data_IF_284927847335
#
_entry.id   IF_284927847335
#
_cell.length_a   1.000
_cell.length_b   1.000
_cell.length_c   1.000
_cell.angle_alpha   90.00
_cell.angle_beta   90.00
_cell.angle_gamma   90.00
#
_symmetry.space_group_name_H-M   'P 1'
#
loop_
_entity.id
_entity.type
_entity.pdbx_description
1 polymer ?
#
# COMPACT_ATOMS: atom_id res chain seq x y z
N UNK A 1 20.95 21.88 -1.45
CA UNK A 1 19.96 22.32 -1.84
C UNK A 1 19.77 21.79 -3.57
N UNK A 2 18.51 21.49 -3.24
CA UNK A 2 18.55 21.12 -4.85
C UNK A 2 17.30 22.40 -5.13
N UNK A 3 17.31 22.19 -6.73
CA UNK A 3 17.00 23.02 -7.89
C UNK A 3 15.95 22.55 -8.10
N UNK A 4 14.80 23.23 -8.63
CA UNK A 4 13.94 23.01 -9.32
C UNK A 4 14.04 22.92 -10.73
N UNK A 5 13.90 21.74 -11.87
CA UNK A 5 14.44 22.00 -13.35
C UNK A 5 13.67 21.10 -13.54
N UNK A 6 13.03 21.45 -14.26
CA UNK A 6 12.10 20.41 -15.36
C UNK A 6 13.04 19.75 -16.67
N UNK A 7 14.58 20.13 -16.93
CA UNK A 7 15.16 19.75 -18.02
C UNK A 7 15.93 18.84 -17.07
N UNK A 8 16.12 18.77 -16.05
CA UNK A 8 16.73 17.53 -15.53
C UNK A 8 15.91 16.03 -15.22
N UNK A 9 14.65 16.66 -16.00
CA UNK A 9 13.55 15.32 -15.05
C UNK A 9 13.14 14.48 -16.56
N UNK A 10 14.31 14.09 -17.33
CA UNK A 10 13.99 13.68 -18.33
C UNK A 10 13.83 12.27 -18.49
N UNK A 11 13.79 11.59 -19.42
CA UNK A 11 13.88 10.25 -19.61
C UNK A 11 12.19 9.09 -19.79
N UNK A 12 12.26 8.02 -20.01
CA UNK A 12 11.16 7.19 -20.12
C UNK A 12 11.21 6.24 -18.97
N UNK A 13 10.51 5.34 -18.63
CA UNK A 13 10.54 4.08 -17.96
C UNK A 13 9.67 3.74 -18.58
N UNK A 14 9.15 1.82 -17.93
CA UNK A 14 7.78 0.84 -18.28
C UNK A 14 7.19 1.62 -16.97
N UNK A 15 6.91 2.38 -16.34
CA UNK A 15 6.01 2.38 -15.71
C UNK A 15 4.55 3.62 -16.21
N UNK A 16 5.47 4.69 -17.80
CA UNK A 16 5.16 5.91 -17.66
C UNK A 16 3.28 5.65 -18.70
N UNK A 17 3.16 4.26 -19.36
CA UNK A 17 2.27 4.12 -20.15
C UNK A 17 1.34 3.01 -18.74
N UNK A 18 0.23 3.90 -18.62
CA UNK A 18 -1.07 3.16 -17.88
C UNK A 18 -0.44 2.72 -16.87
N UNK A 19 0.26 3.24 -16.09
CA UNK A 19 1.33 2.93 -14.78
C UNK A 19 2.00 1.38 -14.70
N UNK A 20 2.70 1.06 -16.38
CA UNK A 20 2.65 -0.12 -16.70
C UNK A 20 1.35 -1.22 -16.64
N UNK A 21 0.50 -1.15 -16.35
CA UNK A 21 -0.38 -1.50 -16.07
C UNK A 21 -0.31 -2.44 -14.86
N UNK A 22 0.26 -1.93 -14.10
CA UNK A 22 0.15 -1.96 -12.21
C UNK A 22 -1.63 -1.36 -12.03
N UNK A 23 -2.14 -2.09 -10.54
CA UNK A 23 -3.37 -1.85 -10.13
C UNK A 23 -2.73 -0.78 -8.92
N UNK A 24 -1.89 -0.70 -8.34
CA UNK A 24 -1.83 0.47 -7.59
C UNK A 24 -0.06 0.69 -7.73
N UNK A 25 1.18 0.29 -7.31
CA UNK A 25 1.91 1.01 -7.34
C UNK A 25 2.70 0.48 -8.19
N UNK A 26 3.92 1.10 -9.55
CA UNK A 26 4.77 0.71 -10.38
C UNK A 26 6.00 1.38 -10.09
N UNK A 27 6.88 0.67 -9.65
CA UNK A 27 8.02 0.64 -9.41
C UNK A 27 8.89 0.80 -10.68
N UNK A 28 9.78 1.05 -11.01
CA UNK A 28 10.79 0.87 -12.34
C UNK A 28 12.00 0.89 -11.57
N UNK A 29 12.67 -0.81 -11.99
CA UNK A 29 13.84 -1.15 -11.37
C UNK A 29 14.70 -1.18 -12.46
N UNK A 30 14.62 -1.00 -13.89
CA UNK A 30 15.61 -0.59 -14.83
C UNK A 30 14.92 0.38 -15.71
N UNK A 31 15.82 0.77 -16.96
CA UNK A 31 15.04 1.41 -18.12
C UNK A 31 13.86 1.03 -18.65
N UNK A 32 13.88 -0.80 -18.62
CA UNK A 32 13.03 -1.54 -19.29
C UNK A 32 12.49 -2.21 -18.82
N UNK A 33 12.25 -2.79 -17.10
CA UNK A 33 11.90 -3.50 -16.82
C UNK A 33 11.40 -2.60 -15.42
N UNK A 34 10.06 -2.83 -14.63
CA UNK A 34 9.54 -2.51 -13.28
C UNK A 34 8.40 -3.66 -12.67
N UNK A 35 8.24 -3.55 -11.49
CA UNK A 35 7.53 -4.79 -10.99
C UNK A 35 6.38 -3.33 -10.20
N UNK A 36 5.23 -4.35 -10.12
CA UNK A 36 3.97 -4.06 -9.28
C UNK A 36 3.96 -3.95 -7.63
N UNK A 37 3.88 -3.08 -6.56
CA UNK A 37 3.92 -3.68 -5.50
C UNK A 37 2.21 -2.78 -5.09
N UNK A 38 1.87 -3.32 -3.90
CA UNK A 38 0.39 -3.19 -3.69
C UNK A 38 0.71 -2.00 -2.19
N UNK A 39 -0.08 -0.76 -1.35
CA UNK A 39 -0.23 -0.62 -0.83
C UNK A 39 -0.54 -1.48 0.53
N UNK A 40 -0.36 -0.77 1.63
CA UNK A 40 -0.26 -1.61 3.38
C UNK A 40 -1.85 -2.17 3.09
N UNK A 41 -2.22 -3.36 3.45
CA UNK A 41 -3.81 -3.75 3.47
C UNK A 41 -3.89 -4.49 1.95
N UNK A 42 -2.93 -4.95 1.31
CA UNK A 42 -3.43 -5.63 -0.12
C UNK A 42 -2.22 -6.44 -0.83
N UNK A 43 -2.38 -7.66 -0.78
CA UNK A 43 -1.23 -8.67 -1.40
C UNK A 43 -1.43 -8.22 -3.21
N UNK A 44 -0.20 -8.31 -3.52
CA UNK A 44 0.20 -8.70 -4.65
C UNK A 44 -0.17 -10.43 -5.21
N UNK A 45 -1.56 -9.98 -6.53
CA UNK A 45 -1.68 -11.77 -6.88
C UNK A 45 -0.95 -12.25 -7.63
N UNK A 46 -1.01 -13.28 -8.30
CA UNK A 46 -0.12 -14.51 -8.86
C UNK A 46 0.19 -13.53 -10.66
N UNK A 47 -0.72 -12.65 -10.86
CA UNK A 47 -0.62 -12.29 -12.13
C UNK A 47 0.39 -10.84 -12.29
N UNK A 48 1.09 -10.80 -10.69
CA UNK A 48 1.81 -9.45 -10.76
C UNK A 48 1.49 -8.05 -11.15
N UNK A 49 0.19 -8.05 -10.97
CA UNK A 49 0.02 -6.61 -11.48
C UNK A 49 -1.29 -6.13 -10.48
N UNK A 50 -2.21 -7.18 -10.15
CA UNK A 50 -3.75 -6.57 -9.35
C UNK A 50 -3.25 -6.68 -7.88
N UNK A 51 -3.60 -6.31 -7.38
CA UNK A 51 -3.52 -6.21 -5.61
C UNK A 51 -5.10 -6.30 -5.08
N UNK A 52 -5.21 -7.53 -4.31
CA UNK A 52 -5.89 -7.63 -3.43
C UNK A 52 -5.99 -7.23 -1.98
N UNK A 53 -7.13 -6.42 -1.41
CA UNK A 53 -7.35 -6.62 0.07
C UNK A 53 -7.32 -7.79 1.03
N UNK A 54 -6.77 -7.43 1.76
CA UNK A 54 -7.17 -8.18 3.43
C UNK A 54 -8.31 -8.65 3.61
N UNK A 55 -8.50 -9.78 3.35
CA UNK A 55 -9.58 -9.70 3.87
C UNK A 55 -9.90 -10.21 5.25
N UNK A 56 -9.16 -10.42 6.36
CA UNK A 56 -9.28 -11.11 7.43
C UNK A 56 -7.79 -10.83 8.57
N UNK A 57 -8.03 -9.77 9.50
CA UNK A 57 -7.03 -9.41 10.62
C UNK A 57 -7.40 -8.88 11.90
N UNK A 58 -6.51 -8.65 12.95
CA UNK A 58 -6.86 -8.06 13.76
C UNK A 58 -6.64 -7.13 13.77
N UNK A 59 -8.14 -6.41 14.33
CA UNK A 59 -7.65 -4.83 13.89
C UNK A 59 -7.92 -4.64 16.37
N UNK A 60 -6.90 -3.48 16.65
CA UNK A 60 -6.92 -3.08 17.47
C UNK A 60 -6.48 -1.47 17.59
N UNK A 61 -6.62 -1.13 18.78
CA UNK A 61 -6.32 0.57 19.45
C UNK A 61 -4.96 0.36 20.22
N UNK A 62 -4.17 1.96 19.88
CA UNK A 62 -2.91 1.95 20.37
C UNK A 62 -3.27 3.70 20.65
N UNK A 63 -2.41 4.25 21.12
CA UNK A 63 -1.94 5.11 21.93
C UNK A 63 -2.17 6.41 20.45
N UNK A 64 -1.72 5.52 19.39
CA UNK A 64 -1.40 6.67 18.20
C UNK A 64 -2.66 6.55 17.63
N UNK A 65 -3.87 5.70 18.11
CA UNK A 65 -4.83 5.53 17.09
C UNK A 65 -4.91 3.70 16.49
N UNK A 66 -5.44 3.46 15.39
CA UNK A 66 -5.70 2.32 15.16
C UNK A 66 -5.17 1.69 14.37
N UNK A 67 -4.71 0.41 14.77
CA UNK A 67 -3.85 -0.36 13.46
C UNK A 67 -4.35 -2.18 13.15
N UNK A 68 -3.78 -2.34 12.20
CA UNK A 68 -4.77 -3.69 12.41
C UNK A 68 -3.24 -4.58 11.36
N UNK A 69 -2.62 -5.84 12.54
CA UNK A 69 -1.93 -6.77 11.97
C UNK A 69 -2.77 -8.19 11.07
N UNK A 70 -2.00 -8.68 10.52
CA UNK A 70 -2.61 -9.97 9.45
C UNK A 70 -2.54 -10.63 10.90
N UNK A 71 -3.44 -12.39 10.51
CA UNK A 71 -4.09 -13.69 11.06
C UNK A 71 -2.59 -14.35 11.09
N UNK A 72 -1.75 -14.29 9.92
CA UNK A 72 -0.56 -15.08 9.58
C UNK A 72 0.63 -14.40 10.16
N UNK A 73 1.30 -15.76 11.02
CA UNK A 73 2.29 -14.85 11.99
C UNK A 73 3.44 -14.44 11.26
N UNK A 74 3.60 -15.33 10.25
CA UNK A 74 4.76 -15.03 8.92
C UNK A 74 4.64 -13.79 8.25
N UNK A 75 3.17 -13.36 8.14
CA UNK A 75 2.95 -12.17 7.50
C UNK A 75 3.47 -10.91 8.42
N UNK A 76 4.48 -10.05 8.18
CA UNK A 76 5.07 -8.86 9.04
C UNK A 76 4.20 -7.49 8.19
N UNK A 77 3.58 -7.23 7.28
CA UNK A 77 2.98 -6.40 6.76
C UNK A 77 1.81 -5.67 7.78
N UNK A 78 1.57 -4.72 7.88
CA UNK A 78 0.21 -4.41 8.41
C UNK A 78 -0.53 -4.45 7.51
N UNK A 79 -1.91 -4.56 7.82
CA UNK A 79 -3.31 -5.15 7.24
C UNK A 79 -4.38 -3.85 7.35
N UNK A 80 -3.74 -2.62 7.90
CA UNK A 80 -4.58 -1.24 8.05
C UNK A 80 -3.53 -0.37 7.51
N UNK A 81 -4.38 0.46 6.81
CA UNK A 81 -3.35 1.96 6.75
C UNK A 81 -3.57 2.52 7.88
N UNK A 82 -2.71 3.38 8.52
CA UNK A 82 -2.72 4.15 9.55
C UNK A 82 -4.17 5.43 9.12
N UNK A 83 -5.02 5.10 10.37
CA UNK A 83 -6.20 6.24 10.46
C UNK A 83 -6.44 7.07 11.80
N UNK A 84 -5.65 8.12 10.88
CA UNK A 84 -5.63 9.67 11.07
C UNK A 84 -6.49 10.36 11.92
N UNK A 85 -6.48 11.23 12.62
CA UNK A 85 -7.23 11.89 13.70
C UNK A 85 -7.93 10.76 14.96
N UNK A 86 -6.98 9.99 14.86
CA UNK A 86 -7.70 9.06 15.95
C UNK A 86 -6.24 9.06 17.18
N UNK A 87 -6.70 9.56 18.18
CA UNK A 87 -6.12 9.71 19.40
C UNK A 87 -6.93 9.16 20.15
N UNK A 88 -6.24 8.40 21.56
CA UNK A 88 -6.53 7.78 22.90
C UNK A 88 -7.84 7.03 22.47
N UNK A 89 -7.83 6.38 21.34
CA UNK A 89 -9.24 5.53 20.85
C UNK A 89 -9.37 4.81 22.03
N UNK A 90 -10.22 4.38 22.93
CA UNK A 90 -10.20 3.19 23.70
C UNK A 90 -11.09 2.28 23.37
N UNK A 91 -12.14 2.46 22.38
CA UNK A 91 -13.18 1.45 22.01
C UNK A 91 -12.97 1.13 20.10
N UNK A 92 -13.62 0.01 20.10
CA UNK A 92 -13.23 -0.15 18.68
C UNK A 92 -14.28 -1.12 18.12
N UNK A 93 -15.19 -1.08 17.34
CA UNK A 93 -16.02 -1.80 16.92
C UNK A 93 -16.57 -1.89 14.99
N UNK A 94 -16.54 -2.97 14.53
CA UNK A 94 -16.63 -3.51 13.01
C UNK A 94 -18.21 -3.57 12.66
N UNK A 95 -18.57 -2.60 11.53
CA UNK A 95 -19.88 -2.87 10.83
C UNK A 95 -19.72 -3.70 9.64
N UNK A 96 -19.77 -5.13 10.27
CA UNK A 96 -20.05 -6.28 8.95
C UNK A 96 -21.48 -5.46 8.27
N UNK A 97 -21.30 -4.99 7.06
CA UNK A 97 -22.38 -5.02 6.24
C UNK A 97 -23.26 -6.38 5.90
N UNK A 98 -24.60 -6.52 5.38
CA UNK A 98 -24.87 -7.79 4.97
C UNK A 98 -24.49 -7.38 3.28
#
# INVERSE_FOLDING_TARGET
>A
MKVYDKEAQQGSNSCQLNNGGCSQLCLPTSETTRTCMCTVGYYLQKNRMSCQGIESFLMYSVHEGIRGIPLEPSDKMDALMPISGTSFAVGIDFHAGK
#
